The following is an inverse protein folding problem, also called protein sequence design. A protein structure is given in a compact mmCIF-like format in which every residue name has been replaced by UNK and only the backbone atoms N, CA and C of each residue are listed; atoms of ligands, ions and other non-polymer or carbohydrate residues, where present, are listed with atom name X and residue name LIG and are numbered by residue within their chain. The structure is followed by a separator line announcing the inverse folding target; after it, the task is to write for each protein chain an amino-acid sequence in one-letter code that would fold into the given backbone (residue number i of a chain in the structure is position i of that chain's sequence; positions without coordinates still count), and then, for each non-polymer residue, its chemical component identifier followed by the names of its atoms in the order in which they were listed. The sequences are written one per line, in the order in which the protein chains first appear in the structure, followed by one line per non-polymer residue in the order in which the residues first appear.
data_IF_286851136394
#
_entry.id   IF_286851136394
#
_cell.length_a   1.000
_cell.length_b   1.000
_cell.length_c   1.000
_cell.angle_alpha   90.00
_cell.angle_beta   90.00
_cell.angle_gamma   90.00
#
_symmetry.space_group_name_H-M   'P 1'
#
loop_
_entity.id
_entity.type
_entity.pdbx_description
1 polymer ?
#
# COMPACT_ATOMS: atom_id res chain seq x y z
N UNK A 1 -17.59 -10.41 -24.38
CA UNK A 1 -16.66 -9.31 -24.02
C UNK A 1 -15.74 -9.27 -23.25
N UNK A 2 -15.32 -9.14 -23.00
CA UNK A 2 -13.80 -9.14 -21.86
C UNK A 2 -13.79 -8.55 -21.41
N UNK A 3 -14.13 -8.52 -20.11
CA UNK A 3 -14.18 -7.27 -19.36
C UNK A 3 -12.68 -7.33 -19.03
N UNK A 4 -12.20 -5.84 -19.04
CA UNK A 4 -10.65 -5.52 -18.66
C UNK A 4 -10.92 -5.17 -17.46
N UNK A 5 -10.12 -5.49 -16.58
CA UNK A 5 -9.72 -4.91 -14.88
C UNK A 5 -8.20 -3.73 -15.59
N UNK A 6 -8.46 -2.23 -15.07
CA UNK A 6 -7.60 -1.37 -15.52
C UNK A 6 -7.00 -0.94 -13.64
N UNK A 7 -5.19 -0.68 -14.28
CA UNK A 7 -4.46 -0.58 -13.18
C UNK A 7 -3.66 0.35 -13.21
N UNK A 8 -4.03 1.85 -12.80
CA UNK A 8 -2.62 2.58 -13.05
C UNK A 8 -3.03 2.58 -15.00
N UNK A 9 -1.53 2.47 -15.50
CA UNK A 9 -1.08 2.33 -16.87
C UNK A 9 -1.47 1.00 -17.65
N UNK A 10 -1.42 -0.33 -16.50
CA UNK A 10 -1.86 -1.66 -16.67
C UNK A 10 -3.23 -1.72 -17.48
N UNK A 11 -3.37 -3.30 -18.07
CA UNK A 11 -4.77 -3.84 -17.92
C UNK A 11 -4.58 -4.87 -18.15
N UNK A 12 -5.46 -5.59 -17.93
CA UNK A 12 -5.94 -7.03 -17.91
C UNK A 12 -7.24 -7.72 -17.67
N UNK A 13 -7.08 -9.44 -18.48
CA UNK A 13 -8.29 -9.18 -18.37
C UNK A 13 -9.08 -9.98 -16.42
N UNK A 14 -10.34 -9.08 -15.94
CA UNK A 14 -10.72 -9.55 -14.70
C UNK A 14 -10.55 -11.14 -14.52
N UNK A 15 -11.00 -11.89 -15.04
CA UNK A 15 -10.45 -13.63 -15.11
C UNK A 15 -9.85 -13.71 -14.80
N UNK A 16 -8.46 -13.16 -15.12
CA UNK A 16 -6.92 -13.52 -14.90
C UNK A 16 -6.32 -12.95 -13.62
N UNK A 17 -7.07 -11.82 -13.72
CA UNK A 17 -6.66 -10.71 -12.51
C UNK A 17 -7.31 -11.19 -10.88
N UNK A 18 -8.52 -12.22 -10.99
CA UNK A 18 -9.02 -12.91 -9.96
C UNK A 18 -8.28 -14.28 -9.85
N UNK A 19 -7.44 -14.86 -11.27
CA UNK A 19 -6.69 -16.14 -10.40
C UNK A 19 -5.64 -15.49 -10.18
N UNK A 20 -4.51 -14.67 -10.51
CA UNK A 20 -3.81 -14.22 -9.73
C UNK A 20 -4.00 -13.75 -8.50
N UNK A 21 -5.08 -13.14 -7.73
CA UNK A 21 -5.34 -12.63 -6.80
C UNK A 21 -5.74 -14.24 -5.68
N UNK A 22 -6.45 -14.80 -5.98
CA UNK A 22 -6.68 -16.51 -5.81
C UNK A 22 -5.28 -17.01 -5.04
N UNK A 23 -4.89 -16.90 -6.51
CA UNK A 23 -3.03 -17.59 -6.09
C UNK A 23 -2.19 -16.98 -4.77
N UNK A 24 -1.94 -15.61 -5.12
CA UNK A 24 -1.68 -15.04 -3.69
C UNK A 24 -2.18 -14.89 -2.53
N UNK A 25 -3.24 -14.61 -2.66
CA UNK A 25 -3.89 -14.44 -1.10
C UNK A 25 -4.04 -15.80 -0.67
N UNK A 26 -4.23 -16.86 -1.44
CA UNK A 26 -4.41 -18.48 -0.84
C UNK A 26 -2.76 -19.08 -0.11
N UNK A 27 -2.25 -18.83 -0.70
CA UNK A 27 -0.68 -19.47 -1.24
C UNK A 27 -1.08 -20.70 0.31
N UNK A 28 -1.70 -21.52 -0.71
CA UNK A 28 -1.82 -23.19 0.07
C UNK A 28 -0.43 -23.74 0.32
N UNK A 29 0.40 -23.20 0.21
CA UNK A 29 1.94 -24.47 0.25
C UNK A 29 2.95 -23.19 0.90
N UNK A 30 2.52 -22.18 1.48
CA UNK A 30 3.75 -21.18 1.99
C UNK A 30 3.76 -20.50 2.99
N UNK A 31 4.43 -21.03 4.26
CA UNK A 31 4.38 -20.31 5.42
C UNK A 31 4.70 -18.75 4.99
N UNK A 32 5.13 -17.68 3.90
CA UNK A 32 5.48 -16.31 3.79
C UNK A 32 4.39 -16.09 3.22
N UNK A 33 4.81 -14.86 2.50
CA UNK A 33 4.07 -13.48 1.38
C UNK A 33 2.68 -13.18 2.47
N UNK A 34 1.64 -12.64 1.47
CA UNK A 34 0.61 -11.39 2.07
C UNK A 34 -0.28 -12.45 3.35
N UNK A 35 -0.80 -13.87 3.50
CA UNK A 35 -1.20 -14.44 4.13
C UNK A 35 -0.32 -14.75 5.70
N UNK A 36 1.17 -14.16 5.69
CA UNK A 36 1.58 -14.15 6.86
C UNK A 36 1.56 -12.95 7.23
N UNK A 37 2.08 -12.22 6.20
CA UNK A 37 2.21 -10.65 6.54
C UNK A 37 0.41 -10.06 7.37
N UNK A 38 -0.52 -10.58 6.75
CA UNK A 38 -2.13 -10.26 6.96
C UNK A 38 -2.60 -10.77 8.78
N UNK A 39 -2.20 -12.52 8.43
CA UNK A 39 -2.51 -13.30 9.70
C UNK A 39 -1.56 -12.47 11.08
N UNK A 40 -0.80 -11.93 10.93
CA UNK A 40 0.58 -11.44 12.03
C UNK A 40 -0.42 -10.62 12.76
N UNK A 41 -0.24 -10.85 14.11
CA UNK A 41 -0.97 -10.23 15.16
C UNK A 41 -0.59 -8.84 15.54
N UNK A 42 1.01 -8.63 15.51
CA UNK A 42 1.20 -7.11 15.33
C UNK A 42 0.76 -6.49 16.70
N UNK A 43 0.93 -5.35 17.19
CA UNK A 43 0.40 -4.79 18.38
C UNK A 43 -0.66 -4.11 18.33
N UNK A 44 -1.39 -4.79 19.74
CA UNK A 44 -2.91 -4.15 19.66
C UNK A 44 -2.84 -2.47 19.42
N UNK A 45 -4.44 -2.62 18.93
CA UNK A 45 -4.35 -0.92 18.89
C UNK A 45 -4.30 0.25 17.43
N UNK A 46 -4.67 1.21 17.33
CA UNK A 46 -4.58 2.11 15.89
C UNK A 46 -3.46 2.78 15.84
N UNK A 47 -2.93 2.85 16.54
CA UNK A 47 -0.68 3.22 17.27
C UNK A 47 -0.08 1.98 16.68
N UNK A 48 1.09 2.41 15.50
CA UNK A 48 1.97 0.94 15.69
C UNK A 48 2.98 1.06 16.60
N UNK A 49 2.79 -0.28 17.29
CA UNK A 49 4.05 -0.58 17.75
C UNK A 49 4.96 -1.44 17.82
N UNK A 50 5.87 -1.99 18.42
CA UNK A 50 7.39 -2.36 18.22
C UNK A 50 6.67 -3.63 17.38
N UNK A 51 5.79 -4.27 17.69
CA UNK A 51 5.39 -5.94 17.31
C UNK A 51 5.01 -5.82 15.62
N UNK A 52 4.58 -4.44 14.96
CA UNK A 52 3.76 -3.81 14.02
C UNK A 52 5.11 -4.35 13.01
N UNK A 53 6.50 -4.18 12.99
CA UNK A 53 7.41 -3.91 12.19
C UNK A 53 8.04 -4.90 11.81
N UNK A 54 8.00 -6.14 12.91
CA UNK A 54 8.31 -7.41 12.01
C UNK A 54 7.31 -8.27 10.88
N UNK A 55 6.15 -7.45 10.89
CA UNK A 55 5.19 -8.05 9.86
C UNK A 55 5.80 -7.65 8.51
N UNK A 56 7.12 -7.02 8.54
CA UNK A 56 6.89 -5.93 7.07
C UNK A 56 8.44 -7.43 6.83
N UNK A 57 9.09 -8.00 7.57
CA UNK A 57 9.67 -8.66 7.19
C UNK A 57 8.98 -10.42 6.64
N UNK A 58 7.82 -10.53 6.84
CA UNK A 58 7.24 -11.81 6.35
C UNK A 58 7.48 -11.53 4.81
N UNK A 59 7.20 -10.11 4.46
CA UNK A 59 6.20 -9.56 3.02
C UNK A 59 7.76 -9.59 2.43
N UNK A 60 8.80 -9.41 2.73
CA UNK A 60 10.25 -8.69 2.54
C UNK A 60 11.20 -9.50 2.94
N UNK A 61 10.82 -11.06 2.80
CA UNK A 61 11.71 -11.85 3.45
C UNK A 61 13.61 -11.57 3.19
N UNK A 62 13.77 -10.52 2.37
CA UNK A 62 15.37 -10.87 1.44
C UNK A 62 15.67 -9.35 1.61
N UNK A 63 15.87 -8.66 2.43
CA UNK A 63 16.16 -6.73 2.67
C UNK A 63 16.11 -6.64 4.01
N UNK A 64 17.47 -7.04 4.58
CA UNK A 64 18.30 -6.67 6.10
C UNK A 64 16.98 -6.65 7.20
N UNK A 65 16.74 -7.49 7.47
CA UNK A 65 15.32 -7.36 8.37
C UNK A 65 15.29 -6.81 9.61
N UNK A 66 16.55 -6.90 10.51
CA UNK A 66 17.02 -6.27 11.66
C UNK A 66 17.34 -4.99 11.27
N UNK A 67 17.68 -4.49 10.44
CA UNK A 67 18.33 -3.19 10.41
C UNK A 67 17.24 -2.38 9.77
N UNK A 68 16.17 -2.58 9.04
CA UNK A 68 14.71 -2.67 8.72
C UNK A 68 13.93 -1.77 10.32
N UNK A 69 14.04 -2.87 10.77
CA UNK A 69 13.59 -2.81 12.05
C UNK A 69 13.49 -1.84 12.90
N UNK A 70 14.86 -1.79 13.18
CA UNK A 70 15.46 -0.57 13.80
C UNK A 70 15.72 0.66 13.14
N UNK A 71 15.44 0.50 12.04
CA UNK A 71 15.00 1.92 11.49
C UNK A 71 13.31 2.39 11.49
N UNK A 72 12.66 1.40 11.04
CA UNK A 72 11.28 1.61 10.89
C UNK A 72 10.92 1.85 12.76
N UNK A 73 11.47 1.89 13.90
CA UNK A 73 11.43 1.64 15.14
C UNK A 73 11.55 3.33 15.23
N UNK A 74 12.62 3.77 14.88
CA UNK A 74 13.18 5.11 14.61
C UNK A 74 11.92 6.14 14.53
N UNK A 75 11.29 5.79 13.35
CA UNK A 75 10.34 6.43 13.10
C UNK A 75 9.25 6.23 13.80
N UNK A 76 8.61 5.54 14.91
CA UNK A 76 7.16 5.05 15.57
C UNK A 76 7.06 6.46 15.90
N UNK A 77 7.43 7.31 16.83
CA UNK A 77 6.57 8.75 17.41
C UNK A 77 6.18 9.44 16.14
N UNK A 78 7.01 9.72 14.96
CA UNK A 78 7.18 10.58 14.13
C UNK A 78 5.60 10.34 13.12
N UNK A 79 5.56 8.65 13.28
CA UNK A 79 4.30 8.32 12.45
C UNK A 79 3.19 8.19 13.23
N UNK A 80 3.26 8.12 14.40
CA UNK A 80 1.87 7.88 15.37
C UNK A 80 1.45 8.97 15.71
N UNK A 81 2.10 10.06 15.60
CA UNK A 81 1.97 11.93 15.81
C UNK A 81 0.98 12.36 14.98
N UNK A 82 1.17 11.74 13.51
CA UNK A 82 0.49 11.45 11.94
C UNK A 82 -0.68 10.71 12.32
N UNK A 83 -0.60 9.62 12.48
CA UNK A 83 -1.38 8.88 12.46
C UNK A 83 -2.36 8.94 13.10
N UNK A 84 -2.70 9.79 14.45
CA UNK A 84 -3.83 10.41 15.10
C UNK A 84 -4.47 10.73 14.72
N UNK A 85 -4.17 11.81 13.66
CA UNK A 85 -4.75 12.70 12.92
C UNK A 85 -6.00 11.88 11.97
N UNK A 86 -6.15 10.16 12.12
CA UNK A 86 -6.61 9.27 11.02
C UNK A 86 -7.49 8.32 12.12
N UNK A 87 -8.86 8.38 11.45
CA UNK A 87 -9.51 7.86 12.05
C UNK A 87 -9.57 5.92 11.02
N UNK A 88 -10.29 5.33 12.00
CA UNK A 88 -9.57 3.63 11.44
C UNK A 88 -10.85 3.11 10.22
N UNK A 89 -11.82 4.08 9.91
CA UNK A 89 -12.76 3.82 9.37
C UNK A 89 -13.16 4.83 8.05
N UNK A 90 -11.93 5.28 7.97
CA UNK A 90 -11.28 5.92 6.68
C UNK A 90 -11.23 5.04 6.23
N UNK A 91 -11.94 5.87 4.53
CA UNK A 91 -11.50 4.91 3.18
C UNK A 91 -10.58 5.61 1.75
N UNK A 92 -10.00 4.97 1.72
CA UNK A 92 -9.61 5.47 -0.07
C UNK A 92 -10.36 5.96 -0.77
N UNK A 93 -11.29 5.12 -1.26
CA UNK A 93 -12.50 5.12 -2.06
C UNK A 93 -13.09 6.40 -1.81
N UNK A 94 -13.37 7.23 -0.78
CA UNK A 94 -14.50 8.27 -0.38
C UNK A 94 -13.56 9.17 0.10
N UNK A 95 -12.09 9.09 0.71
CA UNK A 95 -11.25 10.40 0.70
C UNK A 95 -11.39 11.72 -0.01
N UNK A 96 -11.70 12.47 0.91
CA UNK A 96 -11.53 13.71 0.57
C UNK A 96 -10.21 14.24 0.11
N UNK A 97 -10.18 15.91 -0.55
CA UNK A 97 -8.82 16.13 -0.70
C UNK A 97 -7.70 16.37 0.71
N UNK A 98 -8.50 17.20 1.99
CA UNK A 98 -7.51 16.67 2.95
C UNK A 98 -7.33 15.82 3.70
N UNK A 99 -8.56 14.28 3.63
CA UNK A 99 -7.61 13.11 4.03
C UNK A 99 -6.46 12.76 3.31
N UNK A 100 -6.65 12.93 1.74
CA UNK A 100 -5.29 12.57 1.35
C UNK A 100 -4.39 13.16 1.64
N UNK A 101 -4.35 14.31 2.16
CA UNK A 101 -3.51 15.27 2.70
C UNK A 101 -2.87 14.65 3.64
N UNK A 102 -3.89 14.20 4.49
CA UNK A 102 -3.48 13.58 6.29
C UNK A 102 -2.74 12.16 5.70
N UNK A 103 -3.00 11.62 5.23
CA UNK A 103 -2.27 10.12 4.73
C UNK A 103 -1.13 10.58 3.87
N UNK A 104 -0.81 11.77 3.19
CA UNK A 104 0.02 11.71 2.29
C UNK A 104 1.31 12.20 3.51
N UNK A 105 0.90 13.07 4.28
CA UNK A 105 1.74 13.51 5.49
C UNK A 105 2.53 12.42 6.14
N UNK A 106 1.95 10.66 5.99
CA UNK A 106 2.59 9.82 6.68
C UNK A 106 3.65 9.65 6.13
N UNK A 107 4.07 9.65 5.18
CA UNK A 107 5.15 9.20 4.10
C UNK A 107 5.94 10.25 4.19
N UNK A 108 5.46 11.93 4.90
CA UNK A 108 6.60 12.84 4.66
C UNK A 108 7.51 12.63 5.91
N UNK A 109 7.37 11.82 6.84
CA UNK A 109 8.49 11.27 7.57
C UNK A 109 9.71 10.92 7.15
N UNK A 110 9.69 10.45 6.02
CA UNK A 110 11.00 9.78 4.98
C UNK A 110 11.69 10.82 4.26
N UNK A 111 11.13 12.17 3.97
CA UNK A 111 11.73 13.08 3.55
C UNK A 111 12.21 13.96 4.72
N UNK A 112 12.01 14.43 6.35
CA UNK A 112 12.39 14.52 7.08
C UNK A 112 14.03 13.76 7.57
N UNK A 113 14.17 12.85 7.62
CA UNK A 113 15.03 11.64 8.03
C UNK A 113 14.39 9.99 7.11
N UNK A 114 15.50 9.94 6.83
CA UNK A 114 15.05 8.43 5.87
C UNK A 114 16.25 7.45 6.38
N UNK A 115 15.26 6.81 7.46
CA UNK A 115 16.60 5.41 8.09
C UNK A 115 17.20 4.71 6.76
N UNK A 116 18.44 4.19 6.99
CA UNK A 116 19.11 3.11 6.39
C UNK A 116 17.99 1.87 6.35
N UNK A 117 18.17 1.60 4.74
CA UNK A 117 17.23 -0.09 4.62
C UNK A 117 15.60 0.40 4.70
N UNK A 118 15.21 1.72 5.22
CA UNK A 118 13.67 2.00 5.00
C UNK A 118 13.22 2.41 3.72
N UNK A 119 12.66 2.54 2.55
CA UNK A 119 12.01 2.64 1.48
C UNK A 119 10.45 2.67 2.01
N UNK A 120 9.81 4.03 0.88
CA UNK A 120 8.50 3.63 0.94
C UNK A 120 7.76 2.33 0.81
N UNK A 121 8.08 1.23 0.03
CA UNK A 121 7.31 -0.31 0.07
C UNK A 121 7.46 -0.42 1.38
N UNK A 122 8.88 -0.51 2.82
CA UNK A 122 8.98 -0.41 3.82
C UNK A 122 7.54 -0.27 4.98
N UNK A 123 7.57 1.12 4.54
CA UNK A 123 6.75 2.00 5.29
C UNK A 123 5.65 1.62 5.34
N UNK A 124 4.82 1.88 3.87
CA UNK A 124 3.44 1.33 3.38
C UNK A 124 2.97 0.38 3.76
N UNK A 125 3.80 -0.80 4.19
CA UNK A 125 3.35 -2.34 5.07
C UNK A 125 3.10 -1.89 6.48
N UNK A 126 3.99 -1.35 6.80
CA UNK A 126 3.71 -1.56 8.76
C UNK A 126 2.00 -0.35 8.60
N UNK A 127 2.03 1.07 8.14
CA UNK A 127 0.77 1.83 7.65
C UNK A 127 -0.31 1.16 7.16
N UNK A 128 -0.18 0.54 6.23
CA UNK A 128 -1.34 -0.41 5.84
C UNK A 128 -2.09 -1.32 6.92
N UNK A 129 -1.22 -2.22 7.70
CA UNK A 129 -1.73 -2.82 9.04
C UNK A 129 -2.58 -1.84 9.83
N UNK A 130 -2.41 -0.71 9.60
CA UNK A 130 -2.75 -0.26 11.13
C UNK A 130 -4.11 0.08 10.46
N UNK A 131 -4.29 1.01 8.76
CA UNK A 131 -5.52 1.56 8.00
C UNK A 131 -5.56 0.83 6.88
N UNK A 132 -5.92 -0.70 6.70
CA UNK A 132 -5.95 -0.86 5.23
C UNK A 132 -6.69 -0.49 3.79
N UNK A 133 -7.82 0.15 4.68
CA UNK A 133 -9.17 0.31 3.73
C UNK A 133 -8.63 1.67 3.31
N UNK A 134 -7.63 2.41 3.98
CA UNK A 134 -7.15 3.58 3.28
C UNK A 134 -5.65 4.06 3.15
N UNK A 135 -4.97 2.98 2.70
CA UNK A 135 -4.00 3.26 3.02
C UNK A 135 -2.94 2.00 1.97
N UNK A 136 -2.55 2.12 0.79
CA UNK A 136 -2.63 1.01 0.03
C UNK A 136 -1.45 0.45 0.28
N UNK A 137 -1.04 -1.04 -0.01
CA UNK A 137 0.34 -1.26 -0.17
C UNK A 137 1.05 -0.48 -1.27
N UNK A 138 2.23 -0.29 -1.27
CA UNK A 138 3.20 0.10 -2.37
C UNK A 138 4.57 -1.09 -2.53
N UNK A 139 4.31 -1.19 -3.98
CA UNK A 139 5.90 -1.74 -4.26
C UNK A 139 6.37 -1.28 -5.50
N UNK A 140 7.02 -2.39 -5.89
CA UNK A 140 7.75 -2.28 -7.37
C UNK A 140 6.78 -2.40 -8.82
N UNK A 141 6.02 -3.05 -8.27
CA UNK A 141 4.87 -3.65 -9.14
C UNK A 141 3.69 -2.65 -9.41
N UNK A 142 3.11 -1.74 -8.15
CA UNK A 142 2.37 -0.55 -8.18
C UNK A 142 3.38 0.49 -8.56
N UNK A 143 4.39 0.45 -8.24
CA UNK A 143 5.17 1.47 -8.90
C UNK A 143 5.25 1.18 -10.43
N UNK A 144 5.51 0.16 -10.87
CA UNK A 144 5.40 0.05 -12.26
C UNK A 144 3.87 0.40 -13.07
N UNK A 145 2.87 -0.07 -12.25
CA UNK A 145 1.63 0.39 -12.58
C UNK A 145 1.27 1.88 -12.76
N UNK A 146 1.67 2.38 -11.89
CA UNK A 146 1.28 4.08 -12.08
C UNK A 146 2.14 4.83 -12.68
N UNK A 147 3.53 4.36 -12.27
CA UNK A 147 4.43 5.34 -12.93
C UNK A 147 5.32 4.84 -14.17
N UNK A 148 5.37 3.66 -14.76
CA UNK A 148 5.96 3.53 -16.08
C UNK A 148 5.34 3.23 -17.19
N UNK A 149 3.77 2.52 -16.60
CA UNK A 149 3.41 1.93 -17.77
C UNK A 149 2.14 3.07 -18.72
N UNK A 150 1.76 2.76 -19.72
CA UNK A 150 0.98 4.12 -19.96
C UNK A 150 1.29 4.94 -21.16
N UNK A 151 0.82 5.74 -21.78
CA UNK A 151 0.72 6.90 -22.70
C UNK A 151 -0.03 8.24 -22.40
N UNK A 152 0.10 8.84 -21.62
CA UNK A 152 1.29 8.74 -20.62
C UNK A 152 0.72 8.13 -19.56
N UNK A 153 1.73 7.74 -18.55
CA UNK A 153 1.47 7.09 -17.34
C UNK A 153 0.62 8.31 -16.18
N UNK A 154 0.22 7.49 -15.59
CA UNK A 154 -0.52 8.04 -14.72
C UNK A 154 -0.50 9.45 -13.65
N UNK A 155 0.98 8.59 -13.09
CA UNK A 155 1.64 9.48 -12.32
C UNK A 155 3.17 9.91 -12.89
N UNK A 156 3.52 10.98 -13.14
CA UNK A 156 4.77 11.17 -13.98
C UNK A 156 6.31 11.25 -12.65
N UNK A 157 6.75 10.60 -12.97
CA UNK A 157 8.39 10.58 -12.57
C UNK A 157 8.58 11.77 -12.78
N UNK A 158 9.30 12.04 -11.32
CA UNK A 158 10.09 12.91 -10.91
C UNK A 158 11.03 13.37 -9.81
N UNK A 159 12.22 13.14 -9.99
CA UNK A 159 13.52 12.86 -9.18
C UNK A 159 13.26 13.24 -7.82
N UNK A 160 12.98 14.59 -7.96
CA UNK A 160 13.08 15.53 -7.05
C UNK A 160 12.25 15.65 -6.18
N UNK A 161 11.05 15.11 -6.51
CA UNK A 161 9.34 15.23 -5.42
C UNK A 161 10.07 14.51 -4.42
N UNK A 162 9.06 15.28 -3.09
CA UNK A 162 9.41 14.14 -1.76
C UNK A 162 8.55 13.46 -1.70
N UNK A 163 8.11 12.56 -1.02
CA UNK A 163 7.86 11.50 -0.63
C UNK A 163 6.17 11.79 -0.26
N UNK A 164 5.98 12.64 0.27
CA UNK A 164 4.94 13.34 0.87
C UNK A 164 4.07 13.85 -0.87
N UNK A 165 4.65 14.93 -0.98
CA UNK A 165 4.22 15.32 -2.91
C UNK A 165 3.86 14.05 -3.89
N UNK A 166 4.60 13.01 -3.47
CA UNK A 166 4.90 11.96 -4.32
C UNK A 166 3.48 10.96 -3.86
N UNK A 167 3.10 10.96 -2.77
CA UNK A 167 1.51 10.22 -1.98
C UNK A 167 0.84 11.33 -2.49
N UNK A 168 0.69 12.39 -2.41
CA UNK A 168 -0.57 13.04 -3.14
C UNK A 168 -0.94 13.16 -4.11
N UNK A 169 0.08 12.38 -5.70
CA UNK A 169 -0.34 12.42 -6.43
C UNK A 169 -0.93 10.87 -6.76
N UNK A 170 0.14 10.23 -6.28
CA UNK A 170 -0.34 8.55 -6.17
C UNK A 170 -1.90 8.34 -5.79
N UNK A 171 -2.05 8.75 -4.35
CA UNK A 171 -2.81 8.46 -3.64
C UNK A 171 -4.80 8.59 -4.77
N UNK A 172 -4.62 9.69 -5.24
CA UNK A 172 -5.38 9.76 -6.31
C UNK A 172 -5.68 8.98 -7.51
N UNK A 173 -4.78 8.95 -7.82
CA UNK A 173 -4.42 7.96 -9.00
C UNK A 173 -4.85 6.41 -8.46
N UNK A 174 -4.43 5.82 -7.23
CA UNK A 174 -5.59 4.70 -6.83
C UNK A 174 -6.69 4.95 -6.53
N UNK A 175 -7.50 6.16 -6.28
CA UNK A 175 -8.62 6.24 -5.25
C UNK A 175 -9.97 6.15 -7.10
N UNK A 176 -8.98 6.98 -8.10
CA UNK A 176 -9.46 6.84 -9.35
C UNK A 176 -9.60 5.62 -9.61
N UNK A 177 -8.85 4.98 -9.82
CA UNK A 177 -9.01 3.34 -10.71
C UNK A 177 -9.66 2.53 -9.37
N UNK A 178 -10.16 3.01 -7.85
CA UNK A 178 -10.86 1.93 -7.52
C UNK A 178 -11.99 2.31 -7.29
N UNK A 179 -12.63 3.21 -7.53
CA UNK A 179 -14.00 4.14 -7.94
C UNK A 179 -14.57 4.28 -9.16
N UNK A 180 -13.90 4.32 -10.25
CA UNK A 180 -14.11 4.04 -11.53
C UNK A 180 -14.31 2.70 -11.94
N UNK A 181 -14.09 1.59 -11.58
CA UNK A 181 -14.18 0.30 -11.60
C UNK A 181 -14.99 -0.23 -10.34
N UNK A 182 -15.97 0.53 -9.50
CA UNK A 182 -16.96 0.07 -8.86
C UNK A 182 -17.60 -0.20 -9.16
N UNK A 183 -18.59 0.22 -10.16
CA UNK A 183 -19.95 -0.74 -11.33
C UNK A 183 -19.54 -2.47 -11.09
N UNK A 184 -18.21 -2.77 -11.36
CA UNK A 184 -17.88 -4.51 -11.48
C UNK A 184 -17.93 -4.93 -10.07
N UNK A 185 -18.06 -4.41 -8.44
CA UNK A 185 -17.82 -4.80 -7.74
C UNK A 185 -18.60 -5.96 -6.84
N UNK A 186 -19.82 -5.58 -7.72
CA UNK A 186 -20.81 -6.55 -6.64
C UNK A 186 -20.57 -8.31 -7.35
N UNK A 187 -19.48 -8.31 -8.31
CA UNK A 187 -18.97 -10.18 -8.39
C UNK A 187 -17.79 -10.01 -7.21
N UNK A 188 -17.28 -9.32 -6.59
CA UNK A 188 -15.76 -9.35 -6.23
C UNK A 188 -16.20 -9.07 -4.64
N UNK A 189 -16.10 -10.34 -3.46
CA UNK A 189 -16.55 -10.20 -2.46
C UNK A 189 -14.84 -9.41 -1.83
N UNK A 190 -15.27 -8.48 -0.53
CA UNK A 190 -14.66 -7.52 0.16
C UNK A 190 -13.42 -7.41 0.40
N UNK A 191 -12.74 -8.65 0.24
CA UNK A 191 -11.61 -9.23 0.64
C UNK A 191 -10.30 -8.97 -0.51
N UNK A 192 -10.10 -8.91 -1.61
CA UNK A 192 -9.56 -9.51 -2.58
C UNK A 192 -8.53 -7.92 -3.35
N UNK A 193 -8.82 -6.56 -2.94
CA UNK A 193 -8.55 -5.81 -4.49
C UNK A 193 -7.41 -5.06 -3.34
N UNK A 194 -7.34 -4.87 -2.77
CA UNK A 194 -5.91 -4.17 -2.19
C UNK A 194 -4.27 -5.00 -2.94
N UNK A 195 -4.67 -6.01 -3.30
CA UNK A 195 -3.71 -6.83 -3.33
C UNK A 195 -3.56 -7.73 -4.68
N UNK A 196 -4.59 -7.69 -5.73
CA UNK A 196 -4.70 -7.76 -6.78
C UNK A 196 -4.13 -6.28 -7.55
N UNK A 197 -3.10 -6.24 -8.26
CA UNK A 197 -2.45 -6.46 -9.91
C UNK A 197 -1.47 -6.30 -10.27
N UNK A 198 -0.65 -5.99 -9.14
CA UNK A 198 0.42 -5.77 -9.47
C UNK A 198 1.84 -6.83 -8.61
N UNK A 199 1.22 -8.20 -8.90
CA UNK A 199 2.72 -9.38 -8.02
C UNK A 199 3.91 -10.19 -9.43
#
# INVERSE_FOLDING_TARGET
MTNLLRVGGATIEHGKALEFAEKYLANKEGTWAYPAYDGYPGHPGREIGRADLLAVALLNAHQAPIESYYGLESLIDDVNERLEALTSDERLETADQPLIDRVARLFGVLDKRRPKHVSLTKLSKVLHRKRPGLIPLYDKNIRRCYVELGSPPPVLADPERSWEDYAKVLLPAIQHDLTSQLICRSCLGSSVIGVAVCS
#
